data_IF_187571023212
#
_entry.id   IF_187571023212
#
_cell.length_a   1.000
_cell.length_b   1.000
_cell.length_c   1.000
_cell.angle_alpha   90.00
_cell.angle_beta   90.00
_cell.angle_gamma   90.00
#
_symmetry.space_group_name_H-M   'P 1'
#
loop_
_entity.id
_entity.type
_entity.pdbx_description
1 polymer ?
#
# COMPACT_ATOMS: atom_id res chain seq x y z
N UNK A 1 63.18 19.95 32.45
CA UNK A 1 62.84 18.49 31.70
C UNK A 1 62.30 17.74 32.15
N UNK A 2 61.46 17.01 32.58
CA UNK A 2 60.27 16.24 32.06
C UNK A 2 58.60 15.92 31.60
N UNK A 3 58.68 15.45 30.26
CA UNK A 3 57.00 15.90 30.36
C UNK A 3 56.47 14.38 30.54
N UNK A 4 55.02 14.85 30.70
CA UNK A 4 53.40 14.37 30.73
C UNK A 4 53.42 12.76 31.86
N UNK A 5 51.91 13.35 32.47
CA UNK A 5 51.23 12.59 32.91
C UNK A 5 50.65 11.61 31.89
N UNK A 6 50.80 10.06 32.12
CA UNK A 6 50.12 8.97 31.35
C UNK A 6 49.44 8.93 31.88
N UNK A 7 48.14 9.23 31.42
CA UNK A 7 46.49 9.09 31.65
C UNK A 7 46.63 7.62 31.32
N UNK A 8 46.22 7.02 32.32
CA UNK A 8 45.37 5.72 32.49
C UNK A 8 44.35 5.36 31.58
N UNK A 9 44.35 5.18 30.48
CA UNK A 9 43.55 4.54 29.73
C UNK A 9 42.90 3.54 30.39
N UNK A 10 41.49 3.39 30.94
CA UNK A 10 41.27 2.60 31.34
C UNK A 10 39.87 1.95 29.79
N UNK A 11 41.08 0.93 29.43
CA UNK A 11 40.02 -0.01 28.21
C UNK A 11 38.83 -0.39 28.78
N UNK A 12 37.88 -0.26 27.66
CA UNK A 12 36.56 -0.82 28.20
C UNK A 12 36.82 -2.28 27.53
N UNK A 13 36.31 -2.83 28.94
CA UNK A 13 36.69 -4.74 28.81
C UNK A 13 35.47 -4.89 27.51
N UNK A 14 36.26 -5.90 26.49
CA UNK A 14 36.01 -6.26 25.60
C UNK A 14 34.79 -7.10 25.57
N UNK A 15 33.87 -7.47 25.66
CA UNK A 15 32.71 -8.36 25.98
C UNK A 15 33.53 -9.45 25.35
N UNK A 16 33.35 -10.82 25.89
CA UNK A 16 33.84 -11.65 24.75
C UNK A 16 33.16 -12.33 23.65
N UNK A 17 34.02 -12.54 22.56
CA UNK A 17 33.50 -12.57 21.56
C UNK A 17 32.18 -13.84 21.01
N UNK A 18 30.72 -13.50 20.96
CA UNK A 18 29.71 -14.35 21.09
C UNK A 18 30.20 -15.70 19.98
N UNK A 19 29.72 -16.67 20.95
CA UNK A 19 30.35 -17.82 20.52
C UNK A 19 29.74 -17.94 19.13
N UNK A 20 30.41 -18.76 17.59
CA UNK A 20 29.39 -18.80 16.29
C UNK A 20 28.49 -19.89 16.71
N UNK A 21 28.02 -20.46 17.56
CA UNK A 21 27.00 -21.56 18.25
C UNK A 21 25.83 -20.42 19.16
N UNK A 22 26.60 -19.61 19.62
CA UNK A 22 25.69 -18.30 20.05
C UNK A 22 25.29 -17.95 19.77
N UNK A 23 25.57 -16.87 18.68
CA UNK A 23 25.02 -16.33 17.35
C UNK A 23 24.33 -16.97 16.47
N UNK A 24 24.74 -18.50 16.23
CA UNK A 24 23.76 -19.06 15.28
C UNK A 24 22.23 -19.30 16.70
N UNK A 25 22.45 -19.95 17.42
CA UNK A 25 21.06 -19.71 18.39
C UNK A 25 20.73 -18.80 18.58
N UNK A 26 20.81 -17.44 19.02
CA UNK A 26 20.06 -16.35 18.67
C UNK A 26 19.71 -16.12 17.80
N UNK A 27 19.69 -16.27 16.70
CA UNK A 27 19.29 -15.99 15.25
C UNK A 27 18.50 -16.79 14.82
N UNK A 28 18.29 -18.56 15.84
CA UNK A 28 16.99 -19.52 15.33
C UNK A 28 16.15 -18.99 16.42
N UNK A 29 15.77 -18.09 16.69
CA UNK A 29 15.02 -17.16 18.41
C UNK A 29 14.42 -15.96 17.49
N UNK A 30 14.57 -15.62 16.78
CA UNK A 30 14.01 -14.68 16.35
C UNK A 30 12.92 -15.05 15.04
N UNK A 31 11.80 -15.42 15.62
CA UNK A 31 10.34 -15.50 14.84
C UNK A 31 10.46 -15.04 13.51
N UNK A 32 11.21 -14.36 12.67
CA UNK A 32 10.98 -13.83 11.24
C UNK A 32 10.45 -14.00 9.89
N UNK A 33 9.10 -13.75 11.19
CA UNK A 33 7.76 -14.13 9.94
C UNK A 33 7.97 -12.67 9.04
N UNK A 34 8.27 -12.11 9.70
CA UNK A 34 8.08 -10.75 8.46
C UNK A 34 9.07 -10.46 7.65
N UNK A 35 9.99 -11.58 7.87
CA UNK A 35 11.23 -11.55 6.63
C UNK A 35 10.29 -12.00 4.87
N UNK A 36 9.91 -11.10 4.65
CA UNK A 36 9.14 -11.22 3.49
C UNK A 36 8.76 -12.51 2.54
N UNK A 37 7.53 -12.36 2.64
CA UNK A 37 5.85 -13.32 2.68
C UNK A 37 6.40 -13.86 0.67
N UNK A 38 6.78 -12.73 0.06
CA UNK A 38 7.69 -12.89 -1.16
C UNK A 38 8.77 -12.01 -1.54
N UNK A 39 9.89 -13.31 -1.96
CA UNK A 39 11.49 -13.12 -1.96
C UNK A 39 11.62 -11.84 -2.33
N UNK A 40 13.18 -11.16 -1.87
CA UNK A 40 13.33 -9.74 -2.12
C UNK A 40 13.43 -9.71 -3.94
N UNK A 41 12.99 -10.55 -4.68
CA UNK A 41 13.21 -10.78 -6.46
C UNK A 41 11.70 -10.37 -6.50
N UNK A 42 10.57 -10.93 -6.42
CA UNK A 42 9.59 -10.69 -6.23
C UNK A 42 8.72 -9.79 -6.58
N UNK A 43 7.98 -8.80 -7.12
CA UNK A 43 6.96 -8.05 -7.04
C UNK A 43 5.80 -8.42 -6.79
N UNK A 44 5.24 -7.68 -5.23
CA UNK A 44 3.78 -7.81 -4.97
C UNK A 44 3.15 -7.87 -5.66
N UNK A 45 2.30 -9.13 -5.54
CA UNK A 45 1.02 -8.95 -7.08
C UNK A 45 0.01 -7.61 -6.95
N UNK A 46 -0.07 -6.68 -7.51
CA UNK A 46 -0.70 -5.49 -7.46
C UNK A 46 -2.33 -6.40 -7.03
N UNK A 47 -2.88 -5.53 -6.07
CA UNK A 47 -4.19 -6.16 -5.81
C UNK A 47 -5.35 -5.40 -6.85
N UNK A 48 -5.33 -6.59 -7.69
CA UNK A 48 -6.62 -5.73 -8.83
C UNK A 48 -8.06 -5.35 -8.04
N UNK A 49 -8.05 -4.12 -7.86
CA UNK A 49 -9.19 -3.52 -6.53
C UNK A 49 -10.03 -3.45 -8.03
N UNK A 50 -11.61 -4.10 -7.37
CA UNK A 50 -12.42 -4.40 -8.39
C UNK A 50 -12.95 -3.34 -7.63
N UNK A 51 -13.86 -2.01 -8.41
CA UNK A 51 -14.50 -1.12 -7.95
C UNK A 51 -15.43 -1.27 -7.23
N UNK A 52 -15.83 -0.23 -6.07
CA UNK A 52 -17.07 -0.40 -4.98
C UNK A 52 -18.41 -0.74 -5.73
N UNK A 53 -19.24 -1.62 -5.52
CA UNK A 53 -20.33 -1.96 -5.89
C UNK A 53 -21.31 -0.67 -6.24
N UNK A 54 -21.26 0.31 -5.26
CA UNK A 54 -21.80 1.23 -5.04
C UNK A 54 -21.76 2.14 -5.87
N UNK A 55 -20.55 2.33 -6.13
CA UNK A 55 -19.59 3.13 -7.11
C UNK A 55 -20.55 2.88 -8.64
N UNK A 56 -20.26 1.27 -9.05
CA UNK A 56 -20.67 0.91 -10.03
C UNK A 56 -21.69 0.84 -10.24
N UNK A 57 -22.80 0.85 -9.42
CA UNK A 57 -24.42 0.68 -9.89
C UNK A 57 -24.57 2.24 -9.64
N UNK A 58 -23.99 3.27 -9.40
CA UNK A 58 -24.12 4.62 -9.38
C UNK A 58 -23.99 5.08 -10.94
N UNK A 59 -22.82 4.57 -11.42
CA UNK A 59 -22.11 4.80 -12.29
C UNK A 59 -23.20 4.08 -14.69
N UNK A 60 -23.81 2.84 -13.68
CA UNK A 60 -24.49 1.97 -14.03
C UNK A 60 -26.20 2.74 -14.03
N UNK A 61 -26.47 2.99 -13.36
CA UNK A 61 -27.92 3.93 -13.51
C UNK A 61 -27.85 5.67 -14.16
N UNK A 62 -26.35 6.16 -13.70
CA UNK A 62 -26.84 7.18 -14.88
C UNK A 62 -26.24 7.22 -16.52
N UNK A 63 -25.71 5.59 -16.58
CA UNK A 63 -25.64 5.31 -18.43
C UNK A 63 -26.86 5.06 -18.43
N UNK A 64 -27.65 4.49 -17.90
CA UNK A 64 -29.27 3.44 -18.42
C UNK A 64 -29.74 5.04 -18.40
N UNK A 65 -29.80 5.90 -18.06
CA UNK A 65 -30.43 7.23 -18.19
C UNK A 65 -29.85 7.49 -18.96
N UNK A 66 -28.78 8.01 -19.56
CA UNK A 66 -28.13 8.26 -20.62
C UNK A 66 -27.97 7.12 -21.81
N UNK A 67 -28.42 5.78 -21.75
CA UNK A 67 -29.52 5.05 -23.16
C UNK A 67 -30.37 5.46 -23.26
N UNK A 68 -31.47 5.68 -22.06
CA UNK A 68 -32.82 6.26 -22.73
C UNK A 68 -33.09 7.48 -23.50
N UNK A 69 -32.31 8.82 -23.03
CA UNK A 69 -31.65 9.92 -23.85
C UNK A 69 -31.09 9.71 -24.82
N UNK A 70 -30.73 8.69 -25.41
CA UNK A 70 -29.57 8.57 -26.67
C UNK A 70 -28.37 9.39 -26.69
N UNK A 71 -27.79 9.58 -25.49
CA UNK A 71 -26.57 10.50 -25.32
C UNK A 71 -25.63 9.89 -23.89
N UNK A 72 -24.44 9.56 -24.25
CA UNK A 72 -23.90 8.94 -23.48
C UNK A 72 -23.49 9.97 -22.13
N UNK A 73 -23.51 10.02 -21.32
CA UNK A 73 -23.54 11.30 -19.86
C UNK A 73 -21.98 11.00 -20.10
N UNK A 74 -21.86 12.25 -19.38
CA UNK A 74 -20.12 13.12 -19.23
C UNK A 74 -19.21 12.46 -18.05
N UNK A 75 -18.14 11.34 -17.97
CA UNK A 75 -17.49 11.17 -17.27
C UNK A 75 -17.06 11.97 -16.08
N UNK A 76 -16.83 12.94 -16.27
CA UNK A 76 -16.66 14.23 -15.79
C UNK A 76 -17.72 15.01 -14.92
N UNK A 77 -18.84 14.93 -15.36
CA UNK A 77 -20.18 15.03 -14.81
C UNK A 77 -20.63 13.84 -13.76
N UNK A 78 -20.10 12.60 -14.62
CA UNK A 78 -20.90 11.66 -13.35
C UNK A 78 -19.68 11.75 -12.10
N UNK A 79 -18.37 11.88 -12.19
CA UNK A 79 -17.60 12.26 -11.09
C UNK A 79 -18.04 13.29 -10.00
N UNK A 80 -18.59 14.20 -10.46
CA UNK A 80 -19.09 15.61 -10.18
C UNK A 80 -20.04 14.77 -9.20
N UNK A 81 -21.01 14.57 -9.63
CA UNK A 81 -21.93 13.65 -8.79
C UNK A 81 -22.02 12.95 -7.83
N UNK A 82 -21.19 11.82 -8.17
CA UNK A 82 -20.58 10.33 -7.19
C UNK A 82 -20.01 11.59 -6.02
N UNK A 83 -19.24 12.85 -6.44
CA UNK A 83 -18.97 13.49 -4.84
C UNK A 83 -19.75 13.86 -4.53
N UNK A 84 -20.83 14.30 -5.08
CA UNK A 84 -22.26 15.35 -3.96
C UNK A 84 -22.96 14.05 -3.91
N UNK A 85 -22.58 12.85 -3.70
CA UNK A 85 -23.33 11.61 -3.15
C UNK A 85 -22.98 11.45 -2.21
N UNK A 86 -23.38 11.67 -0.61
CA UNK A 86 -22.44 10.92 0.43
C UNK A 86 -22.85 9.37 0.87
N UNK A 87 -23.76 8.55 0.07
CA UNK A 87 -23.60 7.44 0.34
C UNK A 87 -22.31 6.22 -0.04
N UNK A 88 -21.67 7.44 -1.07
CA UNK A 88 -20.09 6.87 -1.49
C UNK A 88 -19.36 7.20 -1.03
N UNK A 89 -18.48 6.51 -0.16
CA UNK A 89 -17.30 7.10 0.87
C UNK A 89 -16.33 7.44 0.09
N UNK A 90 -15.81 8.49 0.11
CA UNK A 90 -14.22 9.27 -0.75
C UNK A 90 -13.12 8.07 -1.46
N UNK A 91 -12.93 6.95 -0.73
CA UNK A 91 -12.02 6.11 -1.14
C UNK A 91 -12.68 5.01 -2.12
N UNK A 92 -14.25 5.11 -1.87
CA UNK A 92 -15.28 4.12 -3.15
C UNK A 92 -15.26 4.95 -4.27
N UNK A 93 -15.38 6.33 -4.37
CA UNK A 93 -15.29 7.16 -5.71
C UNK A 93 -14.31 6.74 -6.94
N UNK A 94 -14.87 6.64 -7.52
CA UNK A 94 -14.43 6.85 -9.25
C UNK A 94 -14.34 8.14 -9.85
N UNK A 95 -13.27 8.33 -10.23
CA UNK A 95 -12.45 9.55 -11.01
C UNK A 95 -13.16 9.38 -12.64
N UNK A 96 -13.50 10.71 -13.56
CA UNK A 96 -13.58 10.80 -14.74
C UNK A 96 -12.99 9.79 -15.79
N UNK A 97 -11.58 9.04 -15.21
CA UNK A 97 -10.85 8.13 -16.43
C UNK A 97 -11.31 6.87 -16.15
N UNK A 98 -11.60 6.43 -14.67
CA UNK A 98 -12.20 5.01 -14.62
C UNK A 98 -13.58 5.06 -14.90
N UNK A 99 -14.19 5.97 -14.80
CA UNK A 99 -15.85 5.67 -15.21
C UNK A 99 -15.59 5.87 -16.93
N UNK A 100 -14.67 6.62 -17.73
CA UNK A 100 -14.12 6.41 -19.25
C UNK A 100 -14.54 5.20 -19.65
N UNK A 101 -13.37 4.31 -19.08
CA UNK A 101 -12.94 2.85 -19.18
C UNK A 101 -13.76 1.90 -18.56
N UNK A 102 -14.79 2.62 -17.54
CA UNK A 102 -15.85 1.66 -17.24
C UNK A 102 -16.80 0.86 -18.49
N UNK A 103 -16.45 -0.41 -18.49
CA UNK A 103 -16.96 -1.49 -19.67
C UNK A 103 -18.09 -2.16 -18.95
N UNK A 104 -19.50 -1.84 -19.26
CA UNK A 104 -20.51 -2.65 -18.84
C UNK A 104 -20.05 -4.02 -19.29
N UNK A 105 -19.68 -4.66 -18.26
CA UNK A 105 -19.64 -6.50 -18.72
C UNK A 105 -21.28 -6.39 -19.10
N UNK A 106 -21.62 -7.86 -20.07
CA UNK A 106 -22.50 -7.93 -20.34
C UNK A 106 -23.22 -9.53 -20.11
#
# INVERSE_FOLDING_TARGET
MMPTARDSFCVPSAEPPISMNEALSNMAKDDGTDVLKEGWALRSKRKSGHYSDKAKQFVEKKFNEGVKTGRKMDPAEAERLMKEDDTIRPFERMNAQQIRFFRRNN
#
